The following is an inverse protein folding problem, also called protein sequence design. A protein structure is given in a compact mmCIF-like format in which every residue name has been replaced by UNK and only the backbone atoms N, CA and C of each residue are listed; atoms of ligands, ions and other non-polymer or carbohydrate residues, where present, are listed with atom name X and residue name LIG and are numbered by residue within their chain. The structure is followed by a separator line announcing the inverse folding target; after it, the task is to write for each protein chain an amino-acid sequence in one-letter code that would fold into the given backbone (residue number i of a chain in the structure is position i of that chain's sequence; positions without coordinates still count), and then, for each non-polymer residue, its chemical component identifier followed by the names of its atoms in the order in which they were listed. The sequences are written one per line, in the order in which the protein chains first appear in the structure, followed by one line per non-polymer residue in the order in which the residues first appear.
data_IF_103700442129
#
_entry.id   IF_103700442129
#
_cell.length_a   1.000
_cell.length_b   1.000
_cell.length_c   1.000
_cell.angle_alpha   90.00
_cell.angle_beta   90.00
_cell.angle_gamma   90.00
#
_symmetry.space_group_name_H-M   'P 1'
#
loop_
_entity.id
_entity.type
_entity.pdbx_description
1 polymer ?
#
# COMPACT_ATOMS: atom_id res chain seq x y z
N UNK A 1 -17.18 -26.72 27.41
CA UNK A 1 -17.21 -25.29 26.77
C UNK A 1 -15.99 -24.87 26.89
N UNK A 2 -15.05 -24.55 25.57
CA UNK A 2 -14.08 -24.08 25.67
C UNK A 2 -14.01 -22.05 25.94
N UNK A 3 -13.75 -21.78 26.59
CA UNK A 3 -13.75 -20.51 26.96
C UNK A 3 -12.91 -19.82 25.71
N UNK A 4 -13.64 -19.10 24.69
CA UNK A 4 -13.04 -18.39 23.77
C UNK A 4 -12.07 -17.15 24.18
N UNK A 5 -10.90 -16.99 24.11
CA UNK A 5 -10.43 -15.97 24.50
C UNK A 5 -10.69 -14.62 23.67
N UNK A 6 -11.10 -13.51 24.76
CA UNK A 6 -11.23 -12.36 23.68
C UNK A 6 -9.61 -11.81 22.45
N UNK A 7 -10.29 -11.78 21.48
CA UNK A 7 -9.53 -11.31 20.73
C UNK A 7 -8.20 -9.89 20.89
N UNK A 8 -7.71 -10.69 21.20
CA UNK A 8 -6.39 -9.40 21.53
C UNK A 8 -6.44 -8.43 20.53
N UNK A 9 -6.43 -7.24 21.25
CA UNK A 9 -6.11 -5.56 20.34
C UNK A 9 -5.18 -5.71 19.25
N UNK A 10 -5.74 -5.11 17.76
CA UNK A 10 -4.72 -4.82 16.72
C UNK A 10 -3.92 -4.20 16.51
N UNK A 11 -3.73 -3.82 18.04
CA UNK A 11 -2.14 -2.61 18.73
C UNK A 11 -1.54 -3.55 19.77
N UNK A 12 -0.17 -3.65 19.40
CA UNK A 12 0.41 -4.31 20.57
C UNK A 12 0.82 -3.02 21.60
N UNK A 13 1.32 -3.90 22.36
CA UNK A 13 1.30 -3.01 23.80
C UNK A 13 2.31 -1.77 23.64
N UNK A 14 3.43 -1.71 22.79
CA UNK A 14 4.33 -0.84 22.13
C UNK A 14 4.04 0.32 20.80
N UNK A 15 2.52 0.06 20.44
CA UNK A 15 1.62 1.03 19.50
C UNK A 15 2.24 -0.12 17.90
N UNK A 16 3.17 -0.69 18.13
CA UNK A 16 3.53 -1.37 16.74
C UNK A 16 2.16 -2.74 16.05
N UNK A 17 1.98 -2.14 14.90
CA UNK A 17 0.86 -2.65 13.70
C UNK A 17 1.47 -3.16 12.90
N UNK A 18 1.62 -4.40 12.70
CA UNK A 18 1.97 -5.68 11.10
C UNK A 18 0.80 -5.00 10.27
N UNK A 19 0.87 -4.89 9.19
CA UNK A 19 0.41 -5.21 8.20
C UNK A 19 -0.05 -6.07 7.04
N UNK A 20 -0.76 -6.53 6.54
CA UNK A 20 -0.33 -7.59 5.42
C UNK A 20 -0.61 -6.71 4.00
N UNK A 21 -0.33 -7.12 2.98
CA UNK A 21 -0.04 -6.50 1.40
C UNK A 21 -1.24 -7.33 0.74
N UNK A 22 -1.96 -6.77 0.28
CA UNK A 22 -2.68 -6.88 -0.90
C UNK A 22 -3.44 -7.89 -1.47
N UNK A 23 -3.08 -9.49 -0.34
CA UNK A 23 -3.75 -10.64 -0.94
C UNK A 23 -3.64 -11.64 0.14
N UNK A 24 -3.91 -12.83 -0.36
CA UNK A 24 -4.07 -14.00 0.58
C UNK A 24 -3.38 -15.55 0.23
N UNK A 25 -2.58 -16.07 1.44
CA UNK A 25 -2.13 -16.83 0.78
C UNK A 25 -2.90 -18.33 0.86
N UNK A 26 -3.48 -18.67 1.90
CA UNK A 26 -4.55 -19.79 2.03
C UNK A 26 -5.49 -19.19 2.49
N UNK A 27 -5.91 -18.12 3.21
CA UNK A 27 -7.31 -17.71 3.29
C UNK A 27 -8.21 -17.92 1.97
N UNK A 28 -9.47 -18.17 2.35
CA UNK A 28 -10.27 -18.63 0.44
C UNK A 28 -10.99 -16.83 0.70
N UNK A 29 -10.33 -15.60 0.78
CA UNK A 29 -10.52 -14.35 0.43
C UNK A 29 -9.80 -14.28 -0.97
N UNK A 30 -10.72 -13.78 -1.75
CA UNK A 30 -10.05 -13.48 -2.83
C UNK A 30 -10.36 -12.27 -4.02
N UNK A 31 -9.70 -11.05 -4.13
CA UNK A 31 -10.11 -10.38 -4.97
C UNK A 31 -10.31 -10.42 -6.59
N UNK A 32 -11.00 -9.67 -7.21
CA UNK A 32 -11.62 -10.53 -8.76
C UNK A 32 -10.44 -8.92 -9.60
N UNK A 33 -10.46 -9.85 -10.66
CA UNK A 33 -9.91 -8.65 -11.38
C UNK A 33 -10.13 -8.95 -12.85
N UNK A 34 -10.08 -8.23 -13.69
CA UNK A 34 -10.24 -8.51 -15.24
C UNK A 34 -9.25 -7.43 -16.16
N UNK A 35 -9.56 -8.53 -17.55
CA UNK A 35 -8.75 -7.52 -18.05
C UNK A 35 -9.34 -6.44 -19.36
N UNK A 36 -8.97 -5.64 -19.94
CA UNK A 36 -9.90 -4.74 -20.99
C UNK A 36 -9.86 -5.31 -21.83
N UNK A 37 -9.19 -6.49 -22.59
CA UNK A 37 -9.35 -7.11 -23.38
C UNK A 37 -10.63 -7.89 -23.82
N UNK A 38 -10.59 -8.61 -22.61
CA UNK A 38 -11.85 -9.34 -21.68
C UNK A 38 -12.81 -8.64 -21.79
N UNK A 39 -12.73 -7.06 -21.19
CA UNK A 39 -14.07 -6.51 -21.09
C UNK A 39 -14.41 -6.14 -22.48
N UNK A 40 -13.62 -6.18 -23.31
CA UNK A 40 -13.97 -5.06 -24.87
C UNK A 40 -14.19 -6.30 -26.09
N UNK A 41 -14.81 -7.34 -25.45
CA UNK A 41 -15.30 -8.48 -26.29
C UNK A 41 -16.58 -8.74 -25.48
N UNK A 42 -17.15 -8.11 -24.76
CA UNK A 42 -18.56 -8.15 -24.11
C UNK A 42 -19.76 -6.59 -25.21
N UNK A 43 -20.51 -6.53 -25.25
CA UNK A 43 -21.51 -5.68 -25.65
C UNK A 43 -21.52 -4.70 -24.27
N UNK A 44 -21.99 -3.13 -24.52
CA UNK A 44 -21.18 -2.24 -23.29
C UNK A 44 -22.57 -2.78 -22.46
N UNK A 45 -24.00 -3.02 -22.20
CA UNK A 45 -24.80 -3.52 -21.24
C UNK A 45 -23.69 -4.39 -20.62
N UNK A 46 -23.74 -5.33 -20.63
CA UNK A 46 -23.14 -7.11 -20.17
C UNK A 46 -21.80 -6.79 -19.96
N UNK A 47 -20.71 -5.54 -20.01
CA UNK A 47 -19.54 -5.43 -19.80
C UNK A 47 -19.90 -4.61 -18.23
N UNK A 48 -20.57 -3.63 -18.52
CA UNK A 48 -20.47 -2.82 -17.11
C UNK A 48 -21.49 -3.66 -16.06
N UNK A 49 -22.28 -4.70 -16.46
CA UNK A 49 -23.19 -5.49 -15.47
C UNK A 49 -21.88 -6.35 -14.99
N UNK A 50 -21.25 -6.61 -15.77
CA UNK A 50 -19.83 -7.87 -15.13
C UNK A 50 -18.71 -7.09 -14.38
N UNK A 51 -18.89 -5.75 -14.93
CA UNK A 51 -17.93 -4.68 -13.99
C UNK A 51 -18.72 -4.24 -12.56
N UNK A 52 -19.81 -3.95 -12.49
CA UNK A 52 -20.79 -3.98 -11.70
C UNK A 52 -20.33 -4.98 -10.49
N UNK A 53 -20.32 -6.71 -10.72
CA UNK A 53 -20.35 -7.61 -10.09
C UNK A 53 -19.25 -7.86 -9.51
N UNK A 54 -18.50 -7.53 -10.44
CA UNK A 54 -17.00 -7.65 -9.86
C UNK A 54 -16.32 -6.60 -8.67
N UNK A 55 -17.03 -4.95 -8.79
CA UNK A 55 -16.64 -4.14 -8.09
C UNK A 55 -17.49 -4.80 -6.37
N UNK A 56 -18.71 -5.02 -6.53
CA UNK A 56 -19.05 -5.90 -5.54
C UNK A 56 -18.80 -6.79 -4.58
N UNK A 57 -18.13 -7.70 -5.44
CA UNK A 57 -17.31 -8.91 -4.93
C UNK A 57 -15.99 -8.40 -4.30
N UNK A 58 -15.18 -7.21 -4.99
CA UNK A 58 -14.38 -7.23 -4.37
C UNK A 58 -14.66 -6.19 -2.93
N UNK A 59 -15.62 -5.29 -3.17
CA UNK A 59 -15.97 -4.44 -1.74
C UNK A 59 -16.56 -5.71 -0.40
N UNK A 60 -17.16 -6.87 -0.94
CA UNK A 60 -16.82 -8.23 0.49
C UNK A 60 -16.18 -8.83 0.83
N UNK A 61 -15.08 -9.01 -0.29
CA UNK A 61 -13.74 -9.45 -0.08
C UNK A 61 -13.30 -8.53 0.69
N UNK A 62 -13.36 -7.15 0.45
CA UNK A 62 -12.93 -6.16 1.46
C UNK A 62 -13.05 -6.48 2.85
N UNK A 63 -14.57 -6.35 3.05
CA UNK A 63 -15.21 -6.70 4.41
C UNK A 63 -14.35 -7.93 4.98
N UNK A 64 -14.86 -9.08 4.20
CA UNK A 64 -13.96 -10.08 4.78
C UNK A 64 -12.84 -10.28 5.20
N UNK A 65 -11.78 -9.08 4.20
CA UNK A 65 -10.90 -9.61 4.71
C UNK A 65 -10.64 -8.48 6.06
N UNK A 66 -11.22 -7.40 6.42
CA UNK A 66 -11.12 -6.73 7.50
C UNK A 66 -11.49 -7.41 9.02
N UNK A 67 -12.32 -8.44 8.68
CA UNK A 67 -12.95 -9.17 9.73
C UNK A 67 -11.56 -10.05 9.87
N UNK A 68 -10.90 -10.80 8.94
CA UNK A 68 -9.77 -11.45 9.35
C UNK A 68 -8.58 -10.82 9.77
N UNK A 69 -8.24 -9.53 9.40
CA UNK A 69 -7.00 -8.87 9.82
C UNK A 69 -7.42 -8.69 11.36
N UNK A 70 -8.78 -8.57 11.69
CA UNK A 70 -9.05 -8.34 13.41
C UNK A 70 -9.21 -9.25 14.27
N UNK A 71 -9.55 -10.04 13.32
CA UNK A 71 -9.65 -11.78 14.45
C UNK A 71 -7.90 -12.67 14.45
N UNK A 72 -7.02 -11.87 13.77
CA UNK A 72 -5.68 -12.39 13.85
C UNK A 72 -4.70 -11.87 14.06
N UNK A 73 -5.06 -10.44 14.92
CA UNK A 73 -4.20 -9.36 15.78
C UNK A 73 -3.56 -8.30 14.24
N UNK A 74 -3.94 -8.87 13.15
CA UNK A 74 -3.04 -8.04 12.15
C UNK A 74 -3.86 -6.41 12.10
N UNK A 75 -2.58 -5.31 11.99
CA UNK A 75 -3.34 -4.24 12.22
C UNK A 75 -3.77 -3.41 11.16
N UNK A 76 -3.24 -3.82 9.93
CA UNK A 76 -3.27 -2.65 9.09
C UNK A 76 -3.62 -4.06 7.40
N UNK A 77 -3.79 -3.28 7.08
CA UNK A 77 -4.39 -3.77 4.77
C UNK A 77 -3.83 -2.64 4.11
N UNK A 78 -3.08 -3.05 3.34
CA UNK A 78 -2.65 -2.67 2.18
C UNK A 78 -3.83 -3.17 0.87
N UNK A 79 -4.56 -1.99 0.11
CA UNK A 79 -5.73 -2.53 -0.16
C UNK A 79 -5.05 -2.77 -1.92
N UNK A 80 -5.89 -3.84 -2.35
CA UNK A 80 -5.38 -3.97 -3.82
C UNK A 80 -5.34 -2.76 -5.03
N UNK A 81 -4.66 -2.11 -5.34
CA UNK A 81 -4.66 -1.11 -6.26
C UNK A 81 -5.49 -1.42 -7.38
N UNK A 82 -5.82 -2.21 -8.48
CA UNK A 82 -6.60 -2.82 -8.64
C UNK A 82 -8.02 -2.96 -8.22
N UNK A 83 -8.96 -2.62 -7.02
CA UNK A 83 -9.87 -3.09 -6.22
C UNK A 83 -11.30 -2.78 -6.95
N UNK A 84 -10.94 -1.85 -7.97
CA UNK A 84 -12.35 -1.45 -9.14
C UNK A 84 -11.55 -1.79 -9.96
N UNK A 85 -11.97 -2.97 -10.76
CA UNK A 85 -10.93 -3.29 -12.01
C UNK A 85 -10.87 -2.78 -13.24
N UNK A 86 -10.14 -1.86 -14.04
CA UNK A 86 -9.73 -1.25 -15.62
C UNK A 86 -10.78 -0.02 -15.12
N UNK A 87 -10.61 0.77 -14.17
CA UNK A 87 -11.25 2.04 -13.39
C UNK A 87 -11.01 2.81 -14.39
N UNK A 88 -10.01 3.06 -14.52
CA UNK A 88 -9.24 4.17 -15.20
C UNK A 88 -8.87 4.06 -16.74
N UNK A 89 -9.19 3.18 -17.30
CA UNK A 89 -8.87 2.40 -18.73
C UNK A 89 -9.70 3.40 -19.46
N UNK A 90 -9.16 3.92 -20.71
CA UNK A 90 -9.99 5.04 -21.78
C UNK A 90 -11.46 4.45 -22.41
N UNK A 91 -11.43 3.41 -22.58
CA UNK A 91 -12.49 3.08 -23.27
C UNK A 91 -13.05 1.61 -22.53
N UNK A 92 -12.52 1.11 -21.19
CA UNK A 92 -13.40 0.32 -20.47
C UNK A 92 -13.64 0.80 -19.22
N UNK A 93 -12.97 1.54 -18.78
CA UNK A 93 -13.08 2.37 -17.63
C UNK A 93 -14.65 2.87 -17.20
N UNK A 94 -15.31 3.57 -16.35
CA UNK A 94 -16.22 3.78 -15.76
C UNK A 94 -16.50 4.67 -14.53
N UNK A 95 -17.12 5.52 -14.88
CA UNK A 95 -17.82 5.96 -13.34
C UNK A 95 -19.11 5.00 -12.56
N UNK A 96 -18.62 4.78 -10.89
CA UNK A 96 -19.83 4.30 -10.46
C UNK A 96 -21.10 4.55 -10.55
N UNK A 97 -21.29 5.75 -10.58
CA UNK A 97 -22.69 5.80 -11.12
C UNK A 97 -23.61 5.39 -12.47
N UNK A 98 -22.78 5.29 -13.35
CA UNK A 98 -22.10 4.21 -14.68
C UNK A 98 -23.02 2.77 -14.29
N UNK A 99 -22.30 2.48 -13.32
CA UNK A 99 -22.56 0.82 -13.42
C UNK A 99 -24.08 0.23 -12.26
N UNK A 100 -24.60 -0.56 -12.87
CA UNK A 100 -26.23 -1.21 -12.37
C UNK A 100 -25.79 -1.37 -10.09
N UNK A 101 -26.48 -0.44 -9.65
CA UNK A 101 -26.26 -0.73 -8.00
C UNK A 101 -25.01 -0.20 -7.71
N UNK A 102 -24.28 0.91 -8.84
CA UNK A 102 -23.29 1.97 -8.27
C UNK A 102 -23.10 2.59 -6.98
N UNK A 103 -24.59 2.69 -6.09
CA UNK A 103 -24.88 3.69 -5.37
C UNK A 103 -24.48 2.59 -4.02
N UNK A 104 -25.00 1.47 -4.03
CA UNK A 104 -24.63 0.60 -3.04
C UNK A 104 -23.62 -0.04 -3.11
N UNK A 105 -22.70 -0.13 -3.90
CA UNK A 105 -21.49 -0.79 -4.36
C UNK A 105 -20.66 0.16 -3.43
N UNK A 106 -20.69 1.52 -3.59
CA UNK A 106 -19.64 2.81 -2.78
C UNK A 106 -20.16 2.30 -1.45
N UNK A 107 -21.65 1.86 -1.30
CA UNK A 107 -21.80 2.08 0.20
C UNK A 107 -21.42 1.23 1.17
N UNK A 108 -20.68 -0.12 -0.11
CA UNK A 108 -20.10 -1.37 0.90
C UNK A 108 -18.68 -1.04 1.15
N UNK A 109 -18.54 0.09 0.10
CA UNK A 109 -16.99 0.17 0.47
C UNK A 109 -17.26 1.18 1.65
N UNK A 110 -18.11 2.51 1.93
CA UNK A 110 -18.43 2.70 3.29
C UNK A 110 -18.24 1.59 4.33
N UNK A 111 -18.94 0.90 4.13
CA UNK A 111 -19.07 0.10 5.35
C UNK A 111 -17.99 -0.70 6.01
N UNK A 112 -16.63 -0.95 4.77
CA UNK A 112 -15.79 -1.04 5.33
C UNK A 112 -14.87 -0.22 5.79
N UNK A 113 -15.29 0.88 5.40
CA UNK A 113 -14.56 2.15 6.15
C UNK A 113 -14.85 2.20 7.83
N UNK A 114 -15.77 2.03 8.09
CA UNK A 114 -16.79 1.82 9.20
C UNK A 114 -16.09 1.01 10.05
N UNK A 115 -15.79 -0.35 9.62
CA UNK A 115 -15.60 -1.90 10.23
C UNK A 115 -14.05 -1.24 10.59
N UNK A 116 -13.17 -1.09 9.42
CA UNK A 116 -12.32 -0.91 9.62
C UNK A 116 -11.60 0.10 10.71
N UNK A 117 -12.71 1.21 11.00
CA UNK A 117 -12.31 2.30 11.86
C UNK A 117 -13.17 1.55 13.35
N UNK A 118 -13.59 0.96 13.56
CA UNK A 118 -14.21 0.20 14.69
C UNK A 118 -13.34 -0.92 15.37
N UNK A 119 -12.26 -1.36 14.38
CA UNK A 119 -11.34 -2.42 14.48
C UNK A 119 -10.01 -2.10 15.03
N UNK A 120 -9.54 -0.81 14.86
CA UNK A 120 -8.60 -0.10 14.68
C UNK A 120 -7.97 -0.26 13.75
N UNK A 121 -8.19 -0.84 12.38
CA UNK A 121 -7.79 -1.14 11.47
C UNK A 121 -6.75 0.18 10.46
N UNK A 122 -5.73 0.60 9.90
CA UNK A 122 -5.40 1.31 9.32
C UNK A 122 -5.00 0.76 7.88
N UNK A 123 -5.60 1.40 7.14
CA UNK A 123 -5.86 1.06 5.16
C UNK A 123 -4.84 2.22 4.90
N UNK A 124 -4.04 1.60 3.44
CA UNK A 124 -3.58 1.97 3.04
C UNK A 124 -3.58 1.45 1.45
N UNK A 125 -3.08 2.53 0.58
CA UNK A 125 -3.24 2.20 -1.02
C UNK A 125 -1.71 2.19 -1.62
N UNK A 126 -0.89 0.80 -2.45
CA UNK A 126 0.36 1.63 -3.14
C UNK A 126 -0.14 0.78 -4.23
N UNK A 127 -0.21 2.06 -5.51
CA UNK A 127 -0.17 2.00 -6.77
C UNK A 127 0.89 1.09 -7.43
N UNK A 128 0.35 0.46 -8.56
CA UNK A 128 1.57 -0.29 -9.04
C UNK A 128 3.13 0.41 -9.40
N UNK A 129 3.70 0.38 -9.62
CA UNK A 129 5.29 0.59 -10.39
C UNK A 129 5.37 1.18 -11.01
N UNK A 130 4.42 1.71 -12.00
CA UNK A 130 4.59 2.05 -13.43
C UNK A 130 3.55 3.51 -12.80
N UNK A 131 3.30 4.03 -11.99
CA UNK A 131 2.22 5.39 -12.09
C UNK A 131 3.59 6.22 -11.24
N UNK A 132 3.76 7.21 -11.85
CA UNK A 132 5.09 7.89 -11.64
C UNK A 132 4.67 9.17 -11.45
N UNK A 133 5.46 9.79 -10.83
CA UNK A 133 5.12 11.42 -11.14
C UNK A 133 5.98 12.97 -11.38
N UNK A 134 7.25 11.92 -11.97
CA UNK A 134 8.50 12.42 -12.50
C UNK A 134 8.54 11.83 -13.83
N UNK A 135 7.56 11.18 -14.72
CA UNK A 135 7.72 10.30 -15.99
C UNK A 135 7.95 12.14 -17.11
N UNK A 136 8.56 12.07 -17.98
CA UNK A 136 9.24 13.24 -19.00
C UNK A 136 7.92 12.86 -20.32
N UNK A 137 7.39 11.77 -20.15
CA UNK A 137 6.26 11.62 -21.02
C UNK A 137 4.99 11.71 -20.94
N UNK A 138 4.16 13.09 -21.42
CA UNK A 138 3.30 13.30 -20.71
C UNK A 138 2.03 12.50 -20.56
N UNK A 139 1.57 11.35 -21.42
CA UNK A 139 0.90 10.41 -21.21
C UNK A 139 0.89 9.63 -19.95
N UNK A 140 2.65 8.99 -19.90
CA UNK A 140 2.32 8.50 -18.59
C UNK A 140 2.10 8.68 -17.27
N UNK A 141 2.72 10.52 -17.25
CA UNK A 141 1.74 11.31 -16.26
C UNK A 141 0.24 11.49 -16.29
N UNK A 142 -0.23 11.86 -17.36
CA UNK A 142 -1.49 11.82 -16.75
C UNK A 142 -2.60 10.50 -16.84
N UNK A 143 -1.76 9.79 -16.92
CA UNK A 143 -2.23 8.02 -16.69
C UNK A 143 -1.89 7.73 -15.13
N UNK A 144 -1.01 8.53 -14.40
CA UNK A 144 -0.57 8.09 -13.55
C UNK A 144 -1.94 8.94 -12.40
N UNK A 145 -1.56 10.10 -12.67
CA UNK A 145 -2.59 11.02 -11.90
C UNK A 145 -4.28 10.28 -12.11
N UNK A 146 -4.81 10.39 -13.38
CA UNK A 146 -5.55 9.06 -13.56
C UNK A 146 -6.02 8.30 -12.43
N UNK A 147 -4.75 7.52 -12.15
CA UNK A 147 -5.04 6.24 -11.34
C UNK A 147 -4.75 6.74 -9.90
N UNK A 148 -4.39 7.78 -9.61
CA UNK A 148 -3.89 8.27 -8.30
C UNK A 148 -5.33 9.19 -7.62
N UNK A 149 -6.28 9.59 -8.57
CA UNK A 149 -7.44 10.10 -8.31
C UNK A 149 -8.53 8.80 -7.99
N UNK A 150 -8.39 8.03 -8.68
CA UNK A 150 -9.27 6.54 -8.69
C UNK A 150 -8.93 6.30 -7.41
N UNK A 151 -7.44 6.22 -6.54
CA UNK A 151 -7.51 5.65 -5.60
C UNK A 151 -7.27 6.70 -4.42
N UNK A 152 -7.45 7.88 -4.48
CA UNK A 152 -8.10 8.98 -3.48
C UNK A 152 -9.59 8.50 -3.75
N UNK A 153 -10.49 8.35 -4.61
CA UNK A 153 -11.66 8.45 -4.85
C UNK A 153 -12.30 7.30 -3.80
N UNK A 154 -11.67 5.72 -3.80
CA UNK A 154 -12.05 4.86 -2.85
C UNK A 154 -11.27 5.03 -1.53
N UNK A 155 -10.31 5.80 -1.36
CA UNK A 155 -9.33 5.87 -0.16
C UNK A 155 -10.57 6.65 0.77
N UNK A 156 -11.14 7.76 0.11
CA UNK A 156 -12.01 8.23 0.87
C UNK A 156 -13.49 7.40 1.22
N UNK A 157 -14.18 6.78 0.78
CA UNK A 157 -14.66 5.56 1.16
C UNK A 157 -14.51 4.90 2.05
N UNK A 158 -13.22 4.31 2.31
CA UNK A 158 -12.81 3.21 3.06
C UNK A 158 -12.23 3.75 4.06
N UNK A 159 -11.73 5.46 3.91
CA UNK A 159 -10.83 5.52 5.37
C UNK A 159 -9.19 5.41 5.09
N UNK A 160 -8.92 4.86 3.64
CA UNK A 160 -7.42 4.92 3.84
C UNK A 160 -6.41 6.53 4.30
N UNK A 161 -5.71 6.38 4.66
CA UNK A 161 -4.91 7.56 5.31
C UNK A 161 -3.49 7.87 4.33
N UNK A 162 -3.40 6.48 3.32
CA UNK A 162 -2.01 6.72 2.78
C UNK A 162 -2.38 5.80 1.32
N UNK A 163 -1.28 6.81 0.04
CA UNK A 163 -0.95 6.31 -1.26
C UNK A 163 -0.07 6.03 -1.23
N UNK A 164 0.99 5.07 -1.49
CA UNK A 164 2.16 5.23 -1.52
C UNK A 164 2.98 5.33 -2.56
N UNK A 165 4.12 6.00 -2.94
CA UNK A 165 4.82 5.74 -4.97
C UNK A 165 6.27 5.77 -4.43
N UNK A 166 6.64 4.68 -4.73
CA UNK A 166 8.06 4.67 -5.63
C UNK A 166 8.50 6.41 -6.10
N UNK A 167 10.12 6.91 -5.98
CA UNK A 167 10.16 8.01 -6.56
C UNK A 167 9.90 8.32 -8.08
N UNK A 168 9.69 7.19 -8.82
CA UNK A 168 9.78 6.76 -9.99
C UNK A 168 10.86 6.88 -10.76
N UNK A 169 11.56 6.83 -12.20
CA UNK A 169 12.75 6.85 -12.87
C UNK A 169 13.74 8.25 -12.56
N UNK A 170 14.94 8.30 -13.12
CA UNK A 170 15.73 8.76 -13.08
C UNK A 170 16.21 9.48 -14.72
N UNK A 171 15.38 9.09 -15.51
CA UNK A 171 15.22 9.75 -16.44
C UNK A 171 16.91 10.14 -17.17
N UNK A 172 17.68 9.50 -17.01
CA UNK A 172 19.45 10.06 -17.32
C UNK A 172 19.82 11.13 -16.36
N UNK A 173 18.85 11.99 -16.20
CA UNK A 173 19.30 13.02 -15.10
C UNK A 173 18.41 13.34 -13.72
N UNK A 174 18.84 12.50 -12.45
CA UNK A 174 18.56 12.07 -11.09
C UNK A 174 18.29 13.85 -10.37
N UNK A 175 18.33 14.67 -10.96
CA UNK A 175 18.34 15.84 -10.36
C UNK A 175 17.50 16.55 -10.41
N UNK A 176 16.89 16.58 -12.49
CA UNK A 176 15.93 17.35 -12.87
C UNK A 176 14.68 16.56 -12.12
N UNK A 177 14.65 15.21 -12.46
CA UNK A 177 13.89 14.16 -11.80
C UNK A 177 13.65 14.14 -10.88
N UNK A 178 14.34 14.92 -10.00
CA UNK A 178 13.35 15.33 -8.65
C UNK A 178 13.14 16.38 -8.38
N UNK A 179 13.61 17.21 -9.12
CA UNK A 179 12.91 18.64 -9.54
C UNK A 179 11.36 18.40 -9.85
N UNK A 180 11.29 17.45 -10.86
CA UNK A 180 9.94 17.48 -11.75
C UNK A 180 9.12 16.78 -11.01
N UNK A 181 9.70 15.74 -10.29
CA UNK A 181 8.30 15.19 -9.33
C UNK A 181 8.13 16.20 -7.96
N UNK A 182 8.78 16.96 -7.38
CA UNK A 182 8.51 18.22 -6.40
C UNK A 182 7.52 18.60 -7.16
N UNK A 183 7.58 19.10 -8.42
CA UNK A 183 6.57 20.35 -9.02
C UNK A 183 5.08 19.16 -8.99
N UNK A 184 5.61 18.40 -9.45
CA UNK A 184 4.21 17.22 -9.70
C UNK A 184 3.67 17.16 -8.87
N UNK A 185 4.12 17.27 -7.67
CA UNK A 185 3.63 16.59 -6.06
C UNK A 185 3.22 18.11 -5.69
N UNK A 186 3.66 19.22 -6.07
CA UNK A 186 2.92 20.66 -5.83
C UNK A 186 1.40 21.30 -6.36
N UNK A 187 1.27 20.28 -7.55
CA UNK A 187 0.46 20.62 -8.49
C UNK A 187 -0.72 19.46 -8.29
N UNK A 188 -0.82 18.28 -7.08
CA UNK A 188 -1.85 17.68 -6.86
C UNK A 188 -2.77 17.94 -6.31
N UNK A 189 -3.90 17.60 -6.72
CA UNK A 189 -5.67 17.86 -6.08
C UNK A 189 -5.64 17.29 -4.36
N UNK A 190 -6.01 18.33 -3.73
CA UNK A 190 -5.84 17.95 -2.29
C UNK A 190 -5.90 16.76 -1.84
N UNK A 191 -7.38 15.91 -2.13
CA UNK A 191 -7.50 14.60 -2.08
C UNK A 191 -6.59 13.99 -2.09
N UNK A 192 -5.87 13.60 -3.46
CA UNK A 192 -4.57 13.12 -4.06
C UNK A 192 -3.29 13.15 -2.35
N UNK A 193 -3.00 14.80 -2.71
CA UNK A 193 -2.41 15.30 -2.04
C UNK A 193 -2.15 15.09 -0.30
N UNK A 194 -3.15 15.06 0.47
CA UNK A 194 -3.35 15.00 1.79
C UNK A 194 -2.86 13.18 2.10
N UNK A 195 -3.29 12.31 1.06
CA UNK A 195 -2.92 10.54 1.50
C UNK A 195 -1.06 10.38 0.71
N UNK A 196 -1.28 11.16 -0.37
CA UNK A 196 0.48 10.81 -0.99
C UNK A 196 1.66 10.19 0.05
N UNK A 197 2.40 9.70 0.11
CA UNK A 197 3.50 9.29 0.86
C UNK A 197 4.48 8.83 -0.76
N UNK A 198 5.90 8.98 -0.25
CA UNK A 198 7.15 8.72 -1.05
C UNK A 198 7.72 7.54 -0.15
N UNK A 199 7.83 6.75 -1.22
CA UNK A 199 8.81 5.46 -0.73
C UNK A 199 10.36 5.79 -1.75
N UNK A 200 11.55 4.98 -0.73
CA UNK A 200 13.05 4.93 -1.46
C UNK A 200 12.61 3.50 -2.13
N UNK A 201 13.23 3.27 -3.00
CA UNK A 201 13.29 1.67 -3.70
C UNK A 201 14.73 1.47 -3.99
N UNK A 202 14.72 0.01 -4.50
CA UNK A 202 16.01 -0.82 -4.25
C UNK A 202 16.86 -0.66 -5.70
N UNK A 203 16.90 0.70 -6.55
CA UNK A 203 17.69 0.94 -7.88
C UNK A 203 17.44 2.64 -8.23
N UNK A 204 17.05 2.94 -7.70
CA UNK A 204 16.97 4.52 -8.08
C UNK A 204 17.53 5.51 -7.25
N UNK A 205 16.67 5.61 -6.31
CA UNK A 205 15.92 6.80 -5.34
C UNK A 205 16.48 6.12 -3.43
N UNK A 206 17.54 6.30 -2.88
CA UNK A 206 17.68 6.24 -1.29
C UNK A 206 16.76 7.06 -0.75
N UNK A 207 16.88 6.96 0.28
CA UNK A 207 16.03 7.61 1.46
C UNK A 207 16.78 9.15 1.56
N UNK A 208 18.09 9.04 1.25
CA UNK A 208 18.68 10.31 1.49
C UNK A 208 18.64 11.04 0.06
N UNK A 209 18.03 10.71 -1.21
CA UNK A 209 17.24 11.30 -2.49
C UNK A 209 15.64 11.84 -2.17
N UNK A 210 14.87 11.32 -1.48
CA UNK A 210 13.99 11.25 -1.50
C UNK A 210 13.49 12.58 -0.07
N UNK A 211 14.20 11.94 1.19
CA UNK A 211 14.06 13.37 2.15
C UNK A 211 14.06 14.75 1.88
N UNK A 212 14.58 15.41 1.36
CA UNK A 212 14.62 16.78 0.69
C UNK A 212 13.12 17.13 -0.45
N UNK A 213 12.88 16.12 -1.04
CA UNK A 213 11.70 16.26 -1.66
C UNK A 213 10.35 16.30 -0.47
N UNK A 214 10.54 15.12 0.13
CA UNK A 214 9.13 14.77 1.33
C UNK A 214 9.12 16.49 2.32
N UNK A 215 10.88 16.63 2.39
CA UNK A 215 10.93 18.34 3.48
C UNK A 215 9.91 19.29 2.93
N UNK A 216 10.74 19.48 1.11
CA UNK A 216 9.92 20.78 0.49
C UNK A 216 8.53 20.75 0.30
N UNK A 217 8.08 19.57 -0.09
CA UNK A 217 6.66 19.50 -0.26
C UNK A 217 5.67 18.87 1.17
N UNK A 218 6.25 18.73 2.16
CA UNK A 218 5.28 18.22 3.13
C UNK A 218 4.82 16.62 3.30
N UNK A 219 5.39 15.98 2.23
CA UNK A 219 4.53 14.46 2.13
C UNK A 219 5.42 13.77 2.44
N UNK A 220 4.92 13.16 3.54
CA UNK A 220 5.92 11.74 4.52
C UNK A 220 6.46 10.71 3.66
N UNK A 221 8.05 10.18 4.11
CA UNK A 221 9.11 9.59 3.87
C UNK A 221 8.10 7.76 4.31
N UNK A 222 7.23 6.60 3.17
CA UNK A 222 7.33 5.38 3.66
C UNK A 222 8.89 4.74 3.34
N UNK A 223 9.38 4.56 4.99
CA UNK A 223 10.87 3.99 4.46
C UNK A 223 10.69 2.19 4.93
N UNK A 224 11.11 1.73 3.29
CA UNK A 224 11.93 0.43 2.95
C UNK A 224 13.10 0.16 3.64
N UNK A 225 13.19 -0.54 4.39
CA UNK A 225 14.22 -1.17 5.49
C UNK A 225 14.89 -2.07 4.02
N UNK A 226 14.51 -3.16 3.71
CA UNK A 226 14.65 -3.84 2.45
C UNK A 226 15.45 -3.42 1.19
N UNK A 227 14.71 -2.19 0.91
CA UNK A 227 15.69 -1.55 -0.74
C UNK A 227 16.75 -0.68 0.32
N UNK A 228 16.48 -0.18 1.15
CA UNK A 228 17.66 0.94 1.84
C UNK A 228 18.67 -0.03 1.87
N UNK A 229 19.00 -1.46 1.89
CA UNK A 229 19.79 -2.36 2.37
C UNK A 229 20.22 -2.82 1.15
N UNK A 230 19.56 -3.06 0.01
CA UNK A 230 19.75 -3.36 -1.71
C UNK A 230 20.34 -2.08 -1.75
N UNK A 231 19.89 -0.26 -2.13
CA UNK A 231 20.23 0.35 -2.53
C UNK A 231 20.57 1.29 -1.26
N UNK A 232 21.91 0.98 -0.66
CA UNK A 232 22.29 1.94 0.55
C UNK A 232 22.60 3.54 0.40
N UNK A 233 22.85 4.20 0.76
CA UNK A 233 23.40 5.59 0.92
C UNK A 233 24.34 5.63 1.67
N UNK A 234 25.04 4.89 2.27
CA UNK A 234 25.66 5.17 3.70
C UNK A 234 25.14 5.44 4.93
N UNK A 235 24.08 5.57 5.09
CA UNK A 235 23.25 5.73 6.49
C UNK A 235 23.05 4.56 6.93
N UNK A 236 23.25 4.66 8.37
CA UNK A 236 22.61 3.71 9.06
C UNK A 236 20.90 3.45 9.00
N UNK A 237 20.62 2.06 9.60
CA UNK A 237 18.96 2.31 9.66
C UNK A 237 18.56 2.81 10.65
N UNK A 238 19.02 3.10 11.93
CA UNK A 238 18.18 3.83 13.10
C UNK A 238 18.59 5.34 12.69
N UNK A 239 19.42 5.83 11.90
CA UNK A 239 19.94 7.33 11.04
C UNK A 239 18.31 7.82 10.15
N UNK A 240 18.15 7.11 9.51
CA UNK A 240 17.38 7.07 8.40
C UNK A 240 15.97 6.99 9.23
N UNK A 241 15.74 5.63 9.71
CA UNK A 241 14.24 5.68 11.00
C UNK A 241 14.14 7.08 11.23
N UNK A 242 14.61 7.65 12.10
CA UNK A 242 14.93 9.05 12.33
C UNK A 242 14.05 10.07 11.91
N UNK A 243 15.08 10.18 10.68
CA UNK A 243 14.57 10.77 9.62
C UNK A 243 13.14 10.86 8.58
N UNK A 244 12.92 9.92 8.57
CA UNK A 244 11.81 9.26 7.51
C UNK A 244 10.53 9.25 8.90
N UNK A 245 10.65 9.37 9.93
CA UNK A 245 10.05 9.50 11.26
C UNK A 245 9.64 11.06 11.46
N UNK A 246 10.36 11.58 11.39
CA UNK A 246 9.78 13.19 11.53
C UNK A 246 9.30 13.53 10.09
N UNK A 247 9.21 12.85 8.95
CA UNK A 247 8.54 13.60 8.12
C UNK A 247 6.49 13.41 8.54
N UNK A 248 6.30 12.92 9.19
CA UNK A 248 5.41 12.07 9.53
C UNK A 248 4.63 12.95 10.68
N UNK A 249 3.68 13.40 10.23
CA UNK A 249 2.69 14.38 10.94
C UNK A 249 1.80 13.37 12.27
N UNK A 250 1.61 11.66 11.43
CA UNK A 250 0.50 11.09 12.60
C UNK A 250 1.93 9.91 12.43
N UNK A 251 0.89 8.70 12.84
CA UNK A 251 1.17 7.22 12.98
C UNK A 251 2.51 6.98 11.67
N UNK A 252 3.86 6.16 11.60
CA UNK A 252 4.36 6.43 10.69
C UNK A 252 3.91 4.85 9.71
N UNK A 253 4.05 5.06 8.48
CA UNK A 253 3.66 3.20 7.76
C UNK A 253 5.65 3.27 6.93
N UNK A 254 5.97 2.07 7.33
CA UNK A 254 7.09 1.72 6.84
C UNK A 254 6.74 0.15 6.34
N UNK A 255 7.84 -0.02 5.35
CA UNK A 255 8.12 -1.56 5.01
C UNK A 255 9.10 -2.41 5.27
N UNK A 256 8.90 -4.03 5.49
CA UNK A 256 9.58 -4.63 5.59
C UNK A 256 9.30 -5.54 4.80
N UNK A 257 10.63 -6.35 3.74
CA UNK A 257 11.10 -7.21 3.74
C UNK A 257 12.35 -8.22 3.68
N UNK A 258 12.42 -9.50 3.57
CA UNK A 258 13.60 -10.43 3.58
C UNK A 258 14.33 -11.08 2.46
N UNK A 259 15.14 -10.71 1.85
CA UNK A 259 16.10 -11.12 0.79
C UNK A 259 15.64 -13.26 0.48
N UNK A 260 15.16 -14.12 -0.56
CA UNK A 260 15.13 -14.63 -0.90
C UNK A 260 15.71 -15.64 -0.65
N UNK A 261 17.23 -15.19 -1.46
CA UNK A 261 18.37 -16.22 -1.17
C UNK A 261 19.24 -15.33 -0.19
N UNK A 262 18.83 -14.61 0.93
CA UNK A 262 19.38 -13.95 1.88
C UNK A 262 20.88 -13.07 1.63
N UNK A 263 21.35 -12.27 2.17
CA UNK A 263 22.15 -10.88 1.88
C UNK A 263 23.00 -11.44 0.88
N UNK A 264 23.60 -12.02 1.21
CA UNK A 264 24.96 -12.11 0.47
C UNK A 264 24.29 -13.25 -0.66
N UNK A 265 23.20 -13.57 -1.12
CA UNK A 265 22.77 -14.32 -2.26
C UNK A 265 22.72 -13.11 -4.09
N UNK A 266 22.80 -13.51 -4.70
CA UNK A 266 23.04 -12.97 -6.29
C UNK A 266 21.65 -11.77 -6.51
N UNK A 267 20.49 -11.93 -5.67
CA UNK A 267 19.42 -10.89 -5.91
C UNK A 267 19.04 -10.57 -4.92
N UNK A 268 19.58 -9.82 -3.53
CA UNK A 268 18.93 -9.69 -2.58
C UNK A 268 17.42 -8.89 -2.58
N UNK A 269 17.24 -7.79 -3.44
CA UNK A 269 16.18 -7.44 -4.04
C UNK A 269 14.81 -8.47 -3.82
N UNK A 270 14.87 -9.89 -4.21
CA UNK A 270 13.76 -10.64 -4.33
C UNK A 270 13.25 -10.97 -2.77
N UNK A 271 12.11 -10.67 -2.72
CA UNK A 271 11.49 -10.73 -1.25
C UNK A 271 11.58 -12.97 -0.68
N UNK A 272 11.86 -12.88 -0.30
CA UNK A 272 11.53 -14.20 0.68
C UNK A 272 9.77 -14.67 0.76
N UNK A 273 9.37 -15.62 1.39
CA UNK A 273 8.52 -16.12 1.64
C UNK A 273 8.04 -15.33 2.95
N UNK A 274 9.00 -15.49 4.38
CA UNK A 274 8.62 -14.82 5.31
C UNK A 274 9.88 -13.72 5.45
N UNK A 275 9.52 -13.45 6.77
CA UNK A 275 10.04 -12.03 7.04
C UNK A 275 11.57 -12.85 8.30
N UNK A 276 12.65 -13.04 8.28
CA UNK A 276 13.48 -12.82 8.84
C UNK A 276 13.70 -11.85 10.10
N UNK A 277 13.58 -12.38 11.33
CA UNK A 277 13.44 -11.65 12.56
C UNK A 277 14.50 -10.81 13.11
N UNK A 278 15.58 -11.30 12.88
CA UNK A 278 17.28 -10.56 12.52
C UNK A 278 16.79 -9.35 11.77
N UNK A 279 16.22 -9.47 10.41
CA UNK A 279 15.63 -8.38 9.90
C UNK A 279 15.11 -6.95 10.08
N UNK A 280 14.36 -7.18 11.67
CA UNK A 280 13.42 -6.75 11.81
C UNK A 280 14.16 -5.02 12.81
N UNK A 281 14.07 -4.19 12.53
CA UNK A 281 15.15 -2.68 13.19
C UNK A 281 14.79 -3.29 14.30
N UNK A 282 15.31 -3.65 15.63
CA UNK A 282 14.92 -3.19 16.93
C UNK A 282 14.77 -1.44 17.22
N UNK A 283 15.18 -1.15 16.43
CA UNK A 283 14.62 0.63 16.51
C UNK A 283 13.22 0.76 16.19
N UNK A 284 12.25 0.16 15.83
CA UNK A 284 10.87 0.25 15.14
C UNK A 284 10.16 -0.16 16.30
N UNK A 285 10.70 -1.25 17.90
CA UNK A 285 9.94 -1.32 18.76
C UNK A 285 10.01 -0.42 19.89
N UNK A 286 8.79 -0.08 20.54
CA UNK A 286 8.95 1.15 21.51
C UNK A 286 7.94 2.10 21.20
N UNK A 287 7.72 2.59 20.01
CA UNK A 287 6.74 3.71 19.53
C UNK A 287 5.80 3.14 18.65
N UNK A 288 4.63 4.22 18.41
CA UNK A 288 3.80 3.87 17.44
C UNK A 288 3.96 3.58 16.24
N UNK A 289 3.86 2.98 15.40
CA UNK A 289 4.56 2.91 14.09
C UNK A 289 3.58 1.66 12.97
N UNK A 290 3.32 1.76 12.09
CA UNK A 290 3.10 0.51 11.06
C UNK A 290 4.00 -0.09 10.30
N UNK A 291 4.31 -1.28 10.20
CA UNK A 291 4.54 -2.12 9.40
C UNK A 291 4.22 -2.73 8.35
N UNK A 292 4.07 -2.52 6.88
CA UNK A 292 3.21 -3.61 6.10
C UNK A 292 4.81 -4.66 5.73
N UNK A 293 4.50 -5.89 5.87
CA UNK A 293 4.87 -6.95 5.81
C UNK A 293 5.24 -7.76 4.31
N UNK A 294 5.89 -7.41 4.07
CA UNK A 294 6.33 -7.31 2.14
C UNK A 294 6.85 -8.86 1.61
N UNK A 295 6.06 -9.99 2.14
CA UNK A 295 5.95 -10.94 2.25
C UNK A 295 5.42 -12.29 1.11
N UNK A 296 6.18 -13.52 0.75
CA UNK A 296 5.18 -14.13 -0.32
C UNK A 296 3.70 -14.76 0.22
N UNK A 297 4.68 -15.43 1.40
CA UNK A 297 3.78 -16.41 2.03
C UNK A 297 2.43 -15.03 2.97
N UNK A 298 2.07 -13.93 2.78
CA UNK A 298 0.82 -13.16 3.12
C UNK A 298 0.51 -13.16 4.84
N UNK A 299 -0.71 -13.23 4.82
CA UNK A 299 -1.13 -13.74 6.43
C UNK A 299 -0.33 -14.58 7.10
N UNK A 300 0.17 -15.45 6.85
CA UNK A 300 1.29 -16.67 7.05
C UNK A 300 2.62 -16.21 7.89
N UNK A 301 3.26 -14.69 6.67
CA UNK A 301 4.33 -14.25 7.41
C UNK A 301 3.79 -13.51 8.48
N UNK A 302 2.83 -12.55 8.10
CA UNK A 302 2.54 -11.56 8.99
C UNK A 302 2.21 -12.04 10.79
N UNK A 303 1.35 -13.62 10.45
CA UNK A 303 1.19 -14.62 11.24
C UNK A 303 2.60 -14.65 12.40
N UNK A 304 3.58 -15.20 11.79
CA UNK A 304 5.00 -15.53 12.26
C UNK A 304 5.72 -14.61 12.74
N UNK A 305 5.61 -13.11 12.03
CA UNK A 305 6.74 -12.14 12.62
C UNK A 305 5.83 -11.78 13.73
N UNK A 306 4.49 -12.04 14.00
CA UNK A 306 3.54 -11.39 15.50
C UNK A 306 4.25 -12.14 16.48
N UNK A 307 4.02 -14.04 16.37
CA UNK A 307 4.89 -14.82 17.16
C UNK A 307 6.63 -14.43 17.55
N UNK A 308 6.79 -14.40 16.20
CA UNK A 308 8.91 -14.05 16.49
C UNK A 308 9.13 -12.82 17.77
N UNK A 309 8.30 -11.89 17.05
CA UNK A 309 8.16 -10.48 17.53
C UNK A 309 7.66 -10.46 19.50
N UNK A 310 6.64 -11.51 19.29
CA UNK A 310 6.06 -11.88 21.06
C UNK A 310 6.78 -12.51 21.95
N UNK A 311 8.35 -12.80 21.33
CA UNK A 311 8.88 -14.02 21.89
C UNK A 311 8.09 -15.44 22.72
N UNK A 312 7.04 -15.84 22.07
CA UNK A 312 6.30 -17.21 21.96
C UNK A 312 6.89 -17.72 21.09
#
# INVERSE_FOLDING_TARGET
MAQMKKSSPTRRPNGLRLGLCCQFARAPIKFRTTTVTAMMRLPKPARVAHLAGLCRSNAEALLATLEFCAAHGIGAFRINSQILPVKTHPEAGYAMKELPGGTEIVELFRACGRLARSKHLRLSFHPDQFVVLNSPNPQTLANSLAELDYQAEVAEWVGADTINLHGGGAYGDKVSALATLRRTIEGLPGPVRSRLTLENDDKVYTPSDLLPVCADTGVPLVYDVHHHRCLSDGRSVAEITQCARKTWQVEPLFHISSPLDGWKGPKPERHHDYIDAGDFPPEWLGWPLTVEVEAKAKELAVARLISDLSGD
#
